data_IF_081545679084
#
_entry.id   IF_081545679084
#
_cell.length_a   1.000
_cell.length_b   1.000
_cell.length_c   1.000
_cell.angle_alpha   90.00
_cell.angle_beta   90.00
_cell.angle_gamma   90.00
#
_symmetry.space_group_name_H-M   'P 1'
#
loop_
_entity.id
_entity.type
_entity.pdbx_description
1 polymer ?
#
# COMPACT_ATOMS: atom_id res chain seq x y z
N UNK A 1 4.69 -8.11 -55.83
CA UNK A 1 3.90 -9.00 -54.91
C UNK A 1 5.24 -9.40 -53.86
N UNK A 2 6.77 -9.30 -53.36
CA UNK A 2 7.29 -9.30 -52.40
C UNK A 2 7.56 -8.21 -51.41
N UNK A 3 7.22 -7.15 -52.20
CA UNK A 3 7.33 -5.80 -51.40
C UNK A 3 6.33 -5.30 -50.54
N UNK A 4 5.22 -5.70 -51.14
CA UNK A 4 3.88 -5.22 -50.19
C UNK A 4 3.72 -6.70 -48.63
N UNK A 5 4.34 -7.68 -49.25
CA UNK A 5 4.56 -8.54 -47.95
C UNK A 5 5.30 -8.50 -47.09
N UNK A 6 6.39 -7.91 -47.30
CA UNK A 6 7.58 -7.23 -46.24
C UNK A 6 6.89 -6.31 -45.59
N UNK A 7 5.73 -5.18 -45.68
CA UNK A 7 5.63 -3.87 -45.02
C UNK A 7 4.62 -4.32 -44.05
N UNK A 8 3.50 -5.40 -45.10
CA UNK A 8 2.35 -6.21 -44.17
C UNK A 8 2.93 -6.65 -43.18
N UNK A 9 3.72 -7.81 -42.89
CA UNK A 9 4.56 -8.13 -41.79
C UNK A 9 5.01 -7.23 -40.62
N UNK A 10 6.00 -6.60 -41.15
CA UNK A 10 6.63 -4.74 -40.23
C UNK A 10 5.34 -4.65 -39.56
N UNK A 11 3.82 -3.78 -40.78
CA UNK A 11 3.31 -3.24 -39.71
C UNK A 11 2.37 -4.37 -38.97
N UNK A 12 1.87 -5.42 -38.98
CA UNK A 12 1.71 -6.56 -38.22
C UNK A 12 2.64 -6.34 -36.75
N UNK A 13 3.83 -6.82 -37.03
CA UNK A 13 4.68 -6.92 -35.69
C UNK A 13 5.15 -5.81 -34.87
N UNK A 14 4.72 -4.19 -35.25
CA UNK A 14 4.58 -3.04 -35.22
C UNK A 14 3.30 -3.22 -33.86
N UNK A 15 2.02 -3.32 -34.67
CA UNK A 15 0.89 -3.34 -33.85
C UNK A 15 1.39 -4.46 -32.14
N UNK A 16 2.07 -5.78 -32.64
CA UNK A 16 1.89 -6.63 -31.80
C UNK A 16 2.45 -6.04 -30.66
N UNK A 17 4.01 -5.65 -30.94
CA UNK A 17 5.15 -4.78 -29.83
C UNK A 17 3.78 -3.62 -29.34
N UNK A 18 3.76 -2.69 -29.85
CA UNK A 18 2.49 -2.05 -29.11
C UNK A 18 1.54 -2.46 -28.46
N UNK A 19 0.83 -3.61 -28.92
CA UNK A 19 -0.14 -4.26 -27.85
C UNK A 19 1.01 -4.59 -26.46
N UNK A 20 1.78 -5.53 -26.61
CA UNK A 20 2.67 -6.43 -25.53
C UNK A 20 2.97 -5.02 -25.03
N UNK A 21 3.37 -3.98 -25.12
CA UNK A 21 4.46 -3.05 -24.47
C UNK A 21 3.07 -2.04 -23.98
N UNK A 22 1.38 -2.14 -24.71
CA UNK A 22 0.88 -1.47 -23.72
C UNK A 22 0.47 -2.05 -22.66
N UNK A 23 -0.15 -3.34 -22.94
CA UNK A 23 -0.25 -4.19 -21.64
C UNK A 23 0.63 -4.40 -20.31
N UNK A 24 1.89 -4.53 -20.69
CA UNK A 24 3.13 -4.43 -19.45
C UNK A 24 2.89 -2.77 -18.67
N UNK A 25 2.77 -1.48 -19.74
CA UNK A 25 2.76 -0.61 -18.93
C UNK A 25 1.12 -0.79 -18.03
N UNK A 26 0.16 -0.71 -18.65
CA UNK A 26 -1.39 -1.30 -17.91
C UNK A 26 -0.83 -1.89 -16.78
N UNK A 27 -0.17 -3.27 -16.68
CA UNK A 27 0.40 -4.04 -15.92
C UNK A 27 1.02 -3.32 -14.46
N UNK A 28 2.40 -3.04 -14.89
CA UNK A 28 3.02 -1.95 -14.14
C UNK A 28 2.82 -0.67 -13.84
N UNK A 29 1.39 -0.39 -13.92
CA UNK A 29 1.04 0.83 -13.18
C UNK A 29 1.56 2.32 -13.74
N UNK A 30 2.04 2.41 -14.87
CA UNK A 30 2.94 3.74 -15.20
C UNK A 30 1.80 4.62 -15.71
N UNK A 31 0.75 4.05 -15.13
CA UNK A 31 -0.55 5.52 -15.27
C UNK A 31 -1.65 5.64 -14.38
N UNK A 32 -1.21 4.91 -13.49
CA UNK A 32 -1.43 5.42 -11.82
C UNK A 32 -1.39 6.06 -11.22
N UNK A 33 -1.68 7.05 -11.32
CA UNK A 33 -1.61 8.69 -10.56
C UNK A 33 -1.99 8.09 -9.03
N UNK A 34 -0.80 8.89 -8.77
CA UNK A 34 -1.00 8.95 -7.18
C UNK A 34 -2.20 9.56 -6.10
N UNK A 35 -2.92 8.81 -5.92
CA UNK A 35 -4.14 8.87 -5.17
C UNK A 35 -3.58 10.23 -4.24
N UNK A 36 -4.46 11.01 -4.02
CA UNK A 36 -3.91 12.74 -3.12
C UNK A 36 -4.36 11.87 -1.73
N UNK A 37 -3.02 12.09 -0.69
CA UNK A 37 -3.25 12.01 0.26
C UNK A 37 -1.93 13.16 1.03
N UNK A 38 -2.02 13.96 1.54
CA UNK A 38 -1.79 15.02 2.32
C UNK A 38 -1.15 14.43 3.52
N UNK A 39 0.58 13.55 3.00
CA UNK A 39 1.44 13.16 3.89
C UNK A 39 2.41 13.99 4.61
N UNK A 40 2.55 15.61 4.26
CA UNK A 40 3.27 16.65 4.74
C UNK A 40 5.06 16.59 4.53
N UNK A 41 5.03 15.58 3.30
CA UNK A 41 6.28 15.08 3.58
C UNK A 41 7.27 14.58 4.69
N UNK A 42 6.75 14.17 5.55
CA UNK A 42 7.05 12.90 6.39
C UNK A 42 6.55 11.29 6.47
N UNK A 43 6.99 10.73 7.36
CA UNK A 43 7.40 9.04 6.97
C UNK A 43 5.68 9.33 8.14
N UNK A 44 5.00 8.10 7.37
CA UNK A 44 3.50 7.87 8.02
C UNK A 44 3.49 6.34 8.07
N UNK A 45 2.59 6.30 9.06
CA UNK A 45 1.81 4.73 9.08
C UNK A 45 0.21 4.67 8.85
N UNK A 46 0.21 4.38 7.78
CA UNK A 46 -1.60 4.34 7.68
C UNK A 46 -2.09 2.77 8.22
N UNK A 47 -3.10 3.05 8.99
CA UNK A 47 -3.72 1.87 9.79
C UNK A 47 -4.86 1.93 8.59
N UNK A 48 -5.24 0.88 7.76
CA UNK A 48 -6.57 0.29 6.98
C UNK A 48 -7.18 -0.36 7.87
N UNK A 49 -8.31 0.21 8.11
CA UNK A 49 -9.40 -0.35 8.71
C UNK A 49 -11.42 -0.53 7.79
N UNK A 50 -12.14 -1.14 8.54
CA UNK A 50 -13.12 -1.39 8.15
C UNK A 50 -14.67 -0.86 9.21
N UNK A 51 -15.11 -0.01 8.64
CA UNK A 51 -16.83 0.03 9.06
C UNK A 51 -18.09 -0.30 9.13
N UNK A 52 -17.26 -1.72 8.47
CA UNK A 52 -18.70 -2.79 8.22
C UNK A 52 -18.28 -3.96 7.58
N UNK A 53 -18.92 -4.86 7.90
CA UNK A 53 -18.64 -6.35 7.86
C UNK A 53 -19.05 -7.50 8.66
N UNK A 54 -18.76 -8.49 8.63
CA UNK A 54 -19.68 -9.41 9.62
C UNK A 54 -18.49 -9.58 11.15
N UNK A 55 -19.85 -10.41 12.26
CA UNK A 55 -19.29 -9.82 13.59
C UNK A 55 -17.81 -10.71 13.80
N UNK A 56 -17.56 -11.70 12.96
CA UNK A 56 -16.42 -12.27 13.22
C UNK A 56 -15.09 -11.55 12.51
N UNK A 57 -15.24 -10.83 11.56
CA UNK A 57 -14.52 -9.84 11.06
C UNK A 57 -14.57 -8.36 12.06
N UNK A 58 -15.50 -7.53 12.20
CA UNK A 58 -15.38 -6.19 12.62
C UNK A 58 -14.73 -6.81 14.33
N UNK A 59 -14.71 -8.07 14.81
CA UNK A 59 -14.25 -8.24 16.22
C UNK A 59 -12.73 -7.69 16.16
N UNK A 60 -12.05 -8.48 15.16
CA UNK A 60 -10.34 -8.44 14.90
C UNK A 60 -10.01 -6.92 14.36
N UNK A 61 -11.17 -6.57 13.47
CA UNK A 61 -10.73 -4.76 13.25
C UNK A 61 -10.90 -3.82 14.80
N UNK A 62 -11.84 -4.25 15.45
CA UNK A 62 -11.95 -3.47 17.23
C UNK A 62 -10.55 -3.86 17.97
N UNK A 63 -10.10 -5.03 17.58
CA UNK A 63 -8.52 -5.14 18.38
C UNK A 63 -7.56 -4.27 17.79
N UNK A 64 -7.58 -4.60 16.46
CA UNK A 64 -6.68 -3.85 15.73
C UNK A 64 -6.69 -2.07 16.10
N UNK A 65 -7.80 -1.79 15.90
CA UNK A 65 -7.98 -0.20 16.33
C UNK A 65 -7.52 0.11 17.69
N UNK A 66 -8.12 -1.13 18.67
CA UNK A 66 -7.81 -0.89 19.96
C UNK A 66 -6.21 -0.83 20.60
N UNK A 67 -5.35 -2.14 19.56
CA UNK A 67 -4.09 -1.63 19.66
C UNK A 67 -2.99 -0.47 19.11
N UNK A 68 -3.48 -0.16 18.34
CA UNK A 68 -3.16 0.87 17.17
C UNK A 68 -3.30 2.57 18.15
N UNK A 69 -4.98 2.10 18.34
CA UNK A 69 -5.13 4.07 19.53
C UNK A 69 -4.34 3.59 20.88
N UNK A 70 -4.03 2.84 21.51
CA UNK A 70 -3.19 2.59 22.21
C UNK A 70 -1.81 2.56 22.61
N UNK A 71 -1.35 2.01 21.54
CA UNK A 71 -0.17 2.42 21.29
C UNK A 71 0.39 3.59 21.36
N UNK A 72 1.57 4.16 22.37
CA UNK A 72 2.49 4.71 23.04
C UNK A 72 3.97 4.74 22.19
N UNK A 73 4.23 5.31 20.94
CA UNK A 73 5.60 4.63 20.49
C UNK A 73 6.72 5.41 21.55
N UNK A 74 7.81 4.92 21.54
CA UNK A 74 8.62 5.51 21.98
C UNK A 74 8.93 6.97 21.45
N UNK A 75 9.41 8.03 22.78
CA UNK A 75 9.27 9.68 22.24
C UNK A 75 10.23 9.62 20.99
N UNK A 76 11.58 9.08 20.34
CA UNK A 76 12.29 9.34 19.48
C UNK A 76 11.00 8.69 18.13
N UNK A 77 10.32 7.59 18.31
CA UNK A 77 9.42 7.34 17.14
C UNK A 77 8.72 8.14 16.78
N UNK A 78 8.22 9.32 17.02
CA UNK A 78 6.65 9.51 16.66
C UNK A 78 6.56 9.66 14.97
N UNK A 79 5.72 9.06 14.67
CA UNK A 79 5.40 8.96 13.64
C UNK A 79 3.82 9.18 13.28
N UNK A 80 3.10 9.99 12.34
CA UNK A 80 1.74 10.11 12.09
C UNK A 80 1.02 8.96 11.64
N UNK A 81 0.35 8.62 12.42
CA UNK A 81 -0.85 7.38 12.24
C UNK A 81 -2.18 8.40 11.14
N UNK A 82 -2.31 7.70 10.54
CA UNK A 82 -3.59 7.94 9.55
C UNK A 82 -4.38 7.00 9.09
N UNK A 83 -5.55 6.91 9.73
CA UNK A 83 -6.71 5.79 9.92
C UNK A 83 -7.59 5.69 8.20
N UNK A 84 -7.42 4.98 7.61
CA UNK A 84 -8.31 4.50 6.17
C UNK A 84 -8.83 3.84 6.37
N UNK A 85 -10.55 3.89 5.71
CA UNK A 85 -11.51 2.91 5.52
C UNK A 85 -11.34 2.50 4.36
N UNK A 86 -11.06 0.89 4.29
CA UNK A 86 -10.87 0.47 2.93
C UNK A 86 -12.06 0.41 2.30
N UNK A 87 -13.05 0.70 2.60
CA UNK A 87 -14.32 0.50 1.36
C UNK A 87 -14.64 1.90 0.98
N UNK A 88 -14.48 3.02 2.22
CA UNK A 88 -14.51 4.62 1.56
C UNK A 88 -13.04 4.96 0.92
N UNK A 89 -11.73 4.38 0.85
CA UNK A 89 -10.66 4.54 -0.19
C UNK A 89 -10.35 3.42 -0.89
N UNK A 90 -11.17 2.50 -1.61
CA UNK A 90 -10.76 1.61 -2.34
C UNK A 90 -9.52 2.13 -3.83
N UNK A 91 -9.37 3.10 -3.90
CA UNK A 91 -8.03 3.76 -4.53
C UNK A 91 -6.56 3.83 -3.88
N UNK A 92 -6.65 3.87 -2.68
CA UNK A 92 -5.93 3.82 -1.80
C UNK A 92 -5.03 2.14 -1.38
N UNK A 93 -6.46 1.80 -0.64
CA UNK A 93 -5.97 -0.17 -0.78
C UNK A 93 -5.37 -0.94 -2.00
N UNK A 94 -6.19 -0.25 -3.26
CA UNK A 94 -5.27 -1.18 -4.28
C UNK A 94 -3.81 -0.35 -4.86
N UNK A 95 -3.79 1.30 -4.30
CA UNK A 95 -2.94 1.76 -4.55
C UNK A 95 -1.53 0.73 -3.97
N UNK A 96 -1.72 0.89 -2.80
CA UNK A 96 -0.49 0.26 -1.91
C UNK A 96 -0.73 -1.50 -1.64
N UNK A 97 -1.77 -2.12 -2.39
CA UNK A 97 -1.42 -3.27 -2.22
C UNK A 97 -2.36 -3.87 -1.35
N UNK A 98 -3.05 -3.08 -0.63
CA UNK A 98 -3.83 -3.86 0.52
C UNK A 98 -4.86 -4.46 0.34
N UNK A 99 -5.37 -6.14 0.33
CA UNK A 99 -5.79 -7.20 -0.18
C UNK A 99 -6.89 -7.06 1.08
N UNK A 100 -6.62 -7.18 2.23
CA UNK A 100 -7.72 -7.07 3.21
C UNK A 100 -7.32 -5.97 4.66
N UNK A 101 -8.33 -5.86 5.27
CA UNK A 101 -8.74 -5.04 6.69
C UNK A 101 -8.48 -6.32 7.71
N UNK A 102 -8.22 -6.04 9.16
CA UNK A 102 -7.19 -4.66 9.35
C UNK A 102 -5.84 -4.94 8.52
N UNK A 103 -4.93 -3.87 8.57
CA UNK A 103 -3.70 -3.56 7.87
C UNK A 103 -2.79 -2.53 8.05
N UNK A 104 -1.69 -2.64 8.19
CA UNK A 104 -0.90 -1.41 8.52
C UNK A 104 0.25 -1.29 7.69
N UNK A 105 0.47 0.06 6.81
CA UNK A 105 1.78 0.44 6.10
C UNK A 105 2.30 1.37 6.52
N UNK A 106 3.69 1.27 6.44
CA UNK A 106 4.41 2.31 6.67
C UNK A 106 5.27 2.90 5.37
N UNK A 107 4.80 4.35 5.07
CA UNK A 107 5.74 4.79 4.45
C UNK A 107 6.58 5.67 5.06
N UNK A 108 7.63 5.76 3.77
CA UNK A 108 9.02 6.59 3.75
C UNK A 108 8.19 8.50 3.75
N UNK A 109 8.86 9.24 4.08
CA UNK A 109 9.14 10.24 3.48
C UNK A 109 8.88 11.00 1.94
N UNK A 110 8.91 9.96 0.99
CA UNK A 110 8.30 10.06 -0.27
C UNK A 110 7.14 9.52 -0.61
N UNK A 111 6.21 9.29 0.26
CA UNK A 111 4.90 8.30 0.11
C UNK A 111 5.34 6.72 -0.40
N UNK A 112 6.46 6.48 -0.50
CA UNK A 112 6.44 5.11 -0.68
C UNK A 112 6.59 4.04 0.07
N UNK A 113 6.10 2.89 -0.22
CA UNK A 113 5.68 1.58 0.67
C UNK A 113 7.16 1.16 1.56
N UNK A 114 7.99 1.26 2.59
CA UNK A 114 8.87 1.06 3.03
C UNK A 114 8.28 -0.58 3.96
N UNK A 115 7.29 -0.46 5.09
CA UNK A 115 6.81 -1.78 5.13
C UNK A 115 5.63 -2.22 5.12
N UNK A 116 5.20 -3.55 5.36
CA UNK A 116 2.99 -3.66 5.45
C UNK A 116 2.86 -5.00 5.88
N UNK A 117 1.80 -4.89 6.93
CA UNK A 117 1.85 -6.12 7.73
C UNK A 117 0.12 -5.90 7.59
N UNK A 118 -0.39 -7.01 5.98
CA UNK A 118 -1.59 -7.20 6.16
C UNK A 118 -2.62 -8.58 6.13
N UNK A 119 -1.62 -9.53 6.99
CA UNK A 119 -2.24 -10.53 7.97
C UNK A 119 -2.17 -10.39 9.56
N UNK A 120 -3.38 -10.48 10.23
CA UNK A 120 -3.22 -10.30 11.75
C UNK A 120 -2.99 -11.56 11.93
N UNK A 121 -1.70 -11.13 13.12
CA UNK A 121 -1.55 -12.62 13.68
C UNK A 121 -1.92 -13.14 14.40
N UNK A 122 -2.99 -12.87 14.76
CA UNK A 122 -4.11 -13.71 15.68
C UNK A 122 -5.80 -12.69 16.08
N UNK A 123 -6.83 -12.45 15.87
CA UNK A 123 -7.80 -12.27 15.93
C UNK A 123 -7.83 -11.18 17.34
N UNK A 124 -7.41 -11.63 18.29
CA UNK A 124 -6.89 -10.83 19.68
C UNK A 124 -5.70 -9.91 19.76
N UNK A 125 -4.81 -10.12 19.45
CA UNK A 125 -3.75 -9.37 18.60
C UNK A 125 -3.37 -9.17 17.11
N UNK A 126 -4.21 -8.34 16.28
CA UNK A 126 -3.99 -8.36 14.98
C UNK A 126 -2.47 -7.86 14.38
N UNK A 127 -2.00 -6.90 15.20
CA UNK A 127 -0.72 -6.55 14.70
C UNK A 127 0.63 -6.92 16.17
N UNK A 128 1.95 -7.02 15.44
CA UNK A 128 3.04 -7.42 16.43
C UNK A 128 3.76 -5.61 16.41
N UNK A 129 3.16 -5.00 17.86
CA UNK A 129 3.72 -3.50 17.59
C UNK A 129 5.32 -3.02 18.07
N UNK A 130 6.01 -4.90 18.63
CA UNK A 130 7.25 -4.36 18.49
C UNK A 130 7.70 -4.20 17.16
N UNK A 131 7.30 -5.25 16.44
CA UNK A 131 7.54 -5.34 14.99
C UNK A 131 7.62 -3.41 14.52
N UNK A 132 6.18 -3.20 14.39
CA UNK A 132 5.60 -2.17 13.95
C UNK A 132 7.25 -1.27 14.68
N UNK A 133 7.67 -1.26 15.66
CA UNK A 133 8.61 -0.22 16.22
C UNK A 133 10.04 -0.27 15.57
N UNK A 134 10.02 -1.87 15.43
CA UNK A 134 11.41 -1.84 14.91
C UNK A 134 11.62 -1.27 13.43
N UNK A 135 10.31 -1.65 12.94
CA UNK A 135 10.36 -0.82 11.26
C UNK A 135 10.13 0.72 11.05
N UNK A 136 9.91 1.60 11.82
CA UNK A 136 9.84 3.07 12.56
C UNK A 136 11.44 3.24 12.58
N UNK A 137 11.64 2.66 13.37
CA UNK A 137 12.74 3.16 14.14
C UNK A 137 14.28 2.62 12.66
N UNK A 138 14.17 1.35 11.85
CA UNK A 138 14.90 1.28 11.05
C UNK A 138 14.93 2.55 9.59
N UNK A 139 13.69 3.13 9.55
CA UNK A 139 13.05 3.78 8.40
C UNK A 139 13.70 5.24 8.71
N UNK A 140 13.80 5.61 10.21
CA UNK A 140 14.33 7.08 10.45
C UNK A 140 15.74 7.14 10.71
N UNK A 141 16.75 5.92 11.02
CA UNK A 141 17.75 5.67 10.69
C UNK A 141 18.02 5.59 9.66
N UNK A 142 17.15 5.17 8.32
CA UNK A 142 17.78 5.44 6.93
C UNK A 142 17.68 7.02 6.50
N UNK A 143 16.80 7.38 7.10
CA UNK A 143 16.37 9.35 6.39
C UNK A 143 17.33 10.07 7.01
N UNK A 144 18.00 9.78 8.28
CA UNK A 144 18.70 10.82 8.97
C UNK A 144 20.14 10.76 8.49
N UNK A 145 20.81 10.06 7.49
CA UNK A 145 22.04 9.83 7.06
C UNK A 145 21.56 10.84 5.74
#
# INVERSE_FOLDING_TARGET
MKRHIRVIFLLAFAVLVLGVLGFKASQQKWFVTRPHMELNDQPALLFFTLSEGCDCQMRVIRHAATQVAFWKPVEHLQINIVSIDFDERPDLARYFHVDRAPALVLLDHNGEVFWMQDEPQSDDLPFDMSTVEEQIASLLATEGR
#
